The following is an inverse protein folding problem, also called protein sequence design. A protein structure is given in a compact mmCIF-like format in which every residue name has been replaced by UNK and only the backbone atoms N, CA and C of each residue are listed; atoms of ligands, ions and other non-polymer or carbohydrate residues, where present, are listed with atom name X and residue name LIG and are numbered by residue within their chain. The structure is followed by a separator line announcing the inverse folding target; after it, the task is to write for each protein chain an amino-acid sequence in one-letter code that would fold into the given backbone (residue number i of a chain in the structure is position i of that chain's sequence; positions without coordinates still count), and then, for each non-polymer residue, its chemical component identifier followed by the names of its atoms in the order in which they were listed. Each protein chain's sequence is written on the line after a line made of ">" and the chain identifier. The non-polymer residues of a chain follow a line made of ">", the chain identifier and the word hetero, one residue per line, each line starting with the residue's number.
data_IF_746532954867
#
_entry.id   IF_746532954867
#
_cell.length_a   1.000
_cell.length_b   1.000
_cell.length_c   1.000
_cell.angle_alpha   90.00
_cell.angle_beta   90.00
_cell.angle_gamma   90.00
#
_symmetry.space_group_name_H-M   'P 1'
#
loop_
_entity.id
_entity.type
_entity.pdbx_description
1 polymer ?
#
# COMPACT_ATOMS: atom_id res chain seq x y z
N UNK A 1 -3.85 -3.59 -8.55
CA UNK A 1 -3.24 -2.98 -9.24
C UNK A 1 -2.33 -1.69 -8.61
N UNK A 2 -2.84 -0.87 -8.16
CA UNK A 2 -2.08 0.37 -7.45
C UNK A 2 -0.79 0.25 -6.30
N UNK A 3 -1.05 -1.20 -5.78
CA UNK A 3 -0.61 -1.69 -4.55
C UNK A 3 0.89 -1.27 -4.82
N UNK A 4 1.66 -2.11 -6.19
CA UNK A 4 2.58 -2.13 -6.62
C UNK A 4 3.36 -0.53 -7.01
N UNK A 5 2.91 0.24 -7.45
CA UNK A 5 3.42 1.36 -7.96
C UNK A 5 3.05 2.80 -6.34
N UNK A 6 2.61 2.38 -5.08
CA UNK A 6 2.54 2.77 -4.25
C UNK A 6 3.17 2.17 -3.34
N UNK A 7 3.33 1.23 -3.34
CA UNK A 7 4.35 0.44 -1.94
C UNK A 7 5.97 0.77 -2.48
N UNK A 8 6.38 0.92 -4.19
CA UNK A 8 7.73 1.22 -4.99
C UNK A 8 7.91 2.85 -4.38
N UNK A 9 6.95 3.72 -4.32
CA UNK A 9 7.26 5.04 -4.47
C UNK A 9 7.21 5.67 -2.98
N UNK A 10 6.80 4.88 -2.54
CA UNK A 10 6.33 5.25 -0.78
C UNK A 10 7.39 4.12 0.10
N UNK A 11 8.41 3.20 -0.57
CA UNK A 11 9.30 2.28 -0.06
C UNK A 11 10.39 3.56 1.22
N UNK A 12 10.09 2.73 2.76
CA UNK A 12 11.06 3.65 3.62
C UNK A 12 11.44 2.44 4.69
N UNK A 13 11.11 1.09 4.72
CA UNK A 13 11.80 -0.04 5.37
C UNK A 13 12.68 -1.07 5.07
N UNK A 14 14.08 -0.23 4.50
CA UNK A 14 15.29 -0.97 4.10
C UNK A 14 15.84 -1.60 4.83
N UNK A 15 15.68 -2.03 6.02
CA UNK A 15 16.15 -2.37 7.66
C UNK A 15 15.57 -3.26 7.82
N UNK A 16 16.12 -4.20 8.35
CA UNK A 16 15.82 -5.12 10.18
C UNK A 16 16.94 -5.83 10.69
N UNK A 17 16.53 -5.55 11.68
CA UNK A 17 17.99 -6.18 12.45
C UNK A 17 19.57 -5.86 12.49
N UNK A 18 19.99 -4.30 11.42
CA UNK A 18 20.82 -4.06 11.43
C UNK A 18 21.03 -4.20 9.93
N UNK A 19 20.43 -5.68 9.61
CA UNK A 19 20.47 -6.12 7.65
C UNK A 19 19.78 -5.30 6.82
N UNK A 20 20.53 -5.24 5.40
CA UNK A 20 19.36 -4.46 4.39
C UNK A 20 18.92 -5.75 3.83
N UNK A 21 17.66 -5.23 3.31
CA UNK A 21 16.95 -6.40 2.88
C UNK A 21 16.17 -5.71 1.62
N UNK A 22 14.64 -5.87 1.76
CA UNK A 22 14.28 -5.29 0.63
C UNK A 22 13.68 -3.64 1.01
N UNK A 23 13.39 -3.17 -0.23
CA UNK A 23 13.90 -1.31 -0.36
C UNK A 23 12.20 -1.45 0.69
N UNK A 24 11.35 -1.95 1.00
CA UNK A 24 10.16 -2.30 1.66
C UNK A 24 9.72 -3.62 2.48
N UNK A 25 11.09 -3.86 3.64
CA UNK A 25 10.92 -5.03 4.37
C UNK A 25 9.79 -5.68 4.96
N UNK A 26 9.07 -4.50 5.63
CA UNK A 26 7.90 -4.44 6.22
C UNK A 26 6.04 -5.36 5.76
N UNK A 27 6.91 -5.31 4.32
CA UNK A 27 5.49 -5.93 3.78
C UNK A 27 5.80 -8.11 4.17
N UNK A 28 6.96 -8.35 4.11
CA UNK A 28 7.66 -9.85 4.24
C UNK A 28 7.33 -9.92 5.45
N UNK A 29 7.93 -8.89 6.95
CA UNK A 29 7.93 -9.02 8.10
C UNK A 29 6.67 -9.26 8.26
N UNK A 30 5.90 -7.98 8.02
CA UNK A 30 4.48 -8.34 8.75
C UNK A 30 3.83 -9.89 8.83
N UNK A 31 4.13 -10.21 7.21
CA UNK A 31 3.47 -11.54 6.93
C UNK A 31 3.78 -12.89 7.68
N UNK A 32 5.12 -12.82 7.90
CA UNK A 32 6.30 -13.34 9.15
C UNK A 32 5.72 -13.81 10.44
N UNK A 33 5.69 -12.23 11.16
CA UNK A 33 5.68 -11.92 12.07
C UNK A 33 3.99 -12.62 13.14
N UNK A 34 3.20 -12.14 12.79
CA UNK A 34 1.76 -12.62 12.86
C UNK A 34 1.04 -13.43 11.85
N UNK A 35 1.64 -14.71 11.16
CA UNK A 35 1.80 -15.96 10.60
C UNK A 35 0.82 -16.78 11.92
N UNK A 36 -0.12 -17.05 12.32
CA UNK A 36 -0.87 -18.21 13.07
C UNK A 36 -1.58 -18.67 11.64
N UNK A 37 -1.81 -19.99 12.18
CA UNK A 37 -2.46 -21.19 11.35
C UNK A 37 -3.71 -20.64 10.96
N UNK A 38 -4.25 -20.44 9.63
CA UNK A 38 -5.25 -20.35 8.93
C UNK A 38 -6.11 -21.18 8.75
N UNK A 39 -7.10 -21.53 9.49
CA UNK A 39 -8.25 -22.61 10.14
C UNK A 39 -7.89 -24.31 10.22
N UNK A 40 -8.99 -25.01 10.00
CA UNK A 40 -8.84 -26.13 10.27
C UNK A 40 -8.02 -27.07 9.74
N UNK A 41 -7.17 -26.54 8.92
CA UNK A 41 -5.84 -27.03 8.46
C UNK A 41 -4.93 -26.26 8.63
N UNK A 42 -4.29 -26.48 10.18
CA UNK A 42 -3.07 -25.93 10.09
C UNK A 42 -1.55 -25.93 9.64
N UNK A 43 -1.59 -26.75 8.61
CA UNK A 43 -0.43 -26.62 7.32
C UNK A 43 -0.91 -26.15 5.84
N UNK A 44 -2.24 -25.57 5.56
CA UNK A 44 -1.71 -24.78 4.27
C UNK A 44 -1.37 -23.10 4.41
N UNK A 45 -0.14 -23.33 3.56
CA UNK A 45 0.38 -22.08 3.31
C UNK A 45 -0.13 -20.78 3.18
N UNK A 46 -1.42 -21.17 2.53
CA UNK A 46 -2.17 -20.15 1.67
C UNK A 46 -3.12 -19.75 1.98
N UNK A 47 -3.29 -19.74 3.63
CA UNK A 47 -4.39 -19.04 4.68
C UNK A 47 -2.94 -18.25 5.76
N UNK A 48 -2.37 -17.18 5.20
CA UNK A 48 -2.05 -16.14 6.38
C UNK A 48 -3.09 -14.81 6.36
N UNK A 49 -3.15 -15.00 8.05
CA UNK A 49 -3.76 -13.59 7.86
C UNK A 49 -3.57 -12.13 7.59
N UNK A 50 -2.28 -11.88 7.68
CA UNK A 50 -1.67 -10.92 6.75
C UNK A 50 -1.28 -11.50 5.49
N UNK A 51 -2.14 -11.00 4.25
CA UNK A 51 -1.96 -11.39 2.64
C UNK A 51 -2.49 -10.10 1.74
N UNK A 52 -2.14 -10.30 0.73
CA UNK A 52 -2.70 -9.49 -0.74
C UNK A 52 -4.04 -9.89 -0.82
N UNK A 53 -4.38 -10.96 -0.81
CA UNK A 53 -5.61 -11.43 -1.22
C UNK A 53 -5.70 -12.43 -2.24
N UNK A 54 -6.76 -12.97 -2.35
CA UNK A 54 -6.87 -14.25 -2.95
C UNK A 54 -6.84 -14.09 -4.26
N UNK A 55 -8.09 -12.59 -4.95
CA UNK A 55 -8.52 -13.09 -6.54
C UNK A 55 -9.00 -11.42 -6.48
N UNK A 56 -9.69 -10.66 -7.47
CA UNK A 56 -10.70 -9.98 -7.59
C UNK A 56 -12.16 -10.14 -6.94
N UNK A 57 -12.93 -9.15 -6.64
CA UNK A 57 -14.20 -9.23 -6.64
C UNK A 57 -14.91 -9.46 -7.31
N UNK A 58 -16.17 -9.94 -7.79
CA UNK A 58 -16.57 -10.78 -9.04
C UNK A 58 -18.18 -9.85 -9.19
N UNK A 59 -18.91 -10.40 -8.05
CA UNK A 59 -19.92 -10.26 -7.94
C UNK A 59 -20.67 -9.45 -6.97
N UNK A 60 -20.35 -9.44 -5.29
CA UNK A 60 -20.05 -8.96 -4.40
C UNK A 60 -19.06 -8.96 -3.77
N UNK A 61 -19.08 -8.00 -2.08
CA UNK A 61 -18.18 -7.86 -1.31
C UNK A 61 -18.65 -8.87 -0.33
N UNK A 62 -19.50 -9.58 -0.31
CA UNK A 62 -20.27 -10.49 0.40
C UNK A 62 -18.94 -11.63 0.09
N UNK A 63 -18.84 -11.51 -0.56
CA UNK A 63 -17.09 -13.21 -1.66
C UNK A 63 -16.09 -12.90 -0.68
N UNK A 64 -15.75 -11.94 -0.55
CA UNK A 64 -14.65 -11.67 1.09
C UNK A 64 -15.42 -12.15 2.36
N UNK A 65 -16.52 -11.65 2.83
CA UNK A 65 -17.06 -11.94 4.24
C UNK A 65 -17.26 -13.15 4.58
N UNK A 66 -17.82 -14.20 3.43
CA UNK A 66 -18.02 -15.41 2.90
C UNK A 66 -16.59 -16.01 3.19
N UNK A 67 -15.33 -15.26 2.19
CA UNK A 67 -14.46 -15.86 2.40
C UNK A 67 -13.52 -15.94 4.33
N UNK A 68 -14.03 -14.61 4.59
CA UNK A 68 -13.52 -14.31 6.20
C UNK A 68 -14.05 -15.63 6.92
N UNK A 69 -15.22 -15.69 7.22
CA UNK A 69 -16.08 -16.82 8.27
C UNK A 69 -15.40 -18.08 7.56
N UNK A 70 -15.52 -18.47 6.13
CA UNK A 70 -15.44 -19.90 5.89
C UNK A 70 -13.50 -20.59 6.05
N UNK A 71 -12.54 -19.00 6.06
CA UNK A 71 -11.46 -19.80 6.26
C UNK A 71 -10.31 -19.49 7.22
N UNK A 72 -11.14 -18.29 8.11
CA UNK A 72 -10.16 -17.59 8.95
C UNK A 72 -11.20 -18.20 10.53
N UNK A 73 -10.78 -18.77 11.68
CA UNK A 73 -11.25 -18.50 12.48
C UNK A 73 -11.15 -17.38 13.70
N UNK A 74 -12.35 -17.48 14.73
CA UNK A 74 -12.54 -15.67 15.17
C UNK A 74 -11.03 -16.07 15.84
N UNK A 75 -10.25 -14.56 15.88
CA UNK A 75 -9.03 -14.60 16.52
C UNK A 75 -9.78 -13.94 18.00
N UNK A 76 -10.23 -13.12 17.84
CA UNK A 76 -10.88 -12.61 19.24
C UNK A 76 -12.24 -12.71 19.51
N UNK A 77 -12.14 -13.90 20.42
CA UNK A 77 -13.92 -14.21 21.07
C UNK A 77 -14.64 -14.11 22.09
N UNK A 78 -14.29 -12.50 21.79
CA UNK A 78 -15.35 -11.00 22.57
C UNK A 78 -16.81 -11.40 22.36
N UNK A 79 -17.81 -11.77 23.78
CA UNK A 79 -19.06 -11.30 23.38
C UNK A 79 -19.51 -10.10 23.06
N UNK A 80 -20.08 -9.86 22.04
CA UNK A 80 -20.31 -8.55 21.95
C UNK A 80 -21.90 -8.67 21.54
N UNK A 81 -22.91 -9.37 22.44
CA UNK A 81 -23.97 -9.70 22.55
C UNK A 81 -25.02 -8.54 23.04
N UNK A 82 -24.13 -7.98 23.66
CA UNK A 82 -24.89 -6.54 24.78
C UNK A 82 -24.67 -5.27 22.87
N UNK A 83 -23.97 -5.20 22.05
CA UNK A 83 -23.76 -4.43 20.95
C UNK A 83 -24.87 -4.54 20.20
N UNK A 84 -25.66 -3.85 19.21
CA UNK A 84 -26.53 -4.17 18.14
C UNK A 84 -26.22 -5.08 17.04
N UNK A 85 -26.88 -5.68 16.41
CA UNK A 85 -26.54 -6.84 15.86
C UNK A 85 -26.98 -6.04 14.32
N UNK A 86 -27.42 -4.71 14.26
CA UNK A 86 -27.56 -4.31 12.91
C UNK A 86 -26.40 -3.37 13.10
N UNK A 87 -25.48 -3.50 13.97
CA UNK A 87 -23.71 -2.72 13.38
C UNK A 87 -22.64 -3.30 13.03
N UNK A 88 -23.55 -4.82 12.91
CA UNK A 88 -22.27 -6.15 12.88
C UNK A 88 -21.17 -6.30 13.64
N UNK A 89 -20.85 -6.63 14.71
CA UNK A 89 -20.29 -5.92 15.14
C UNK A 89 -18.97 -7.09 15.35
N UNK A 90 -19.48 -8.52 15.27
CA UNK A 90 -18.43 -9.41 15.36
C UNK A 90 -17.92 -9.66 14.17
N UNK A 91 -18.80 -9.32 13.06
CA UNK A 91 -18.59 -9.09 11.47
C UNK A 91 -17.24 -8.42 11.63
N UNK A 92 -17.46 -6.91 12.06
CA UNK A 92 -16.04 -5.95 11.97
C UNK A 92 -15.13 -6.30 12.97
N UNK A 93 -15.23 -7.13 13.75
CA UNK A 93 -14.19 -7.11 14.40
C UNK A 93 -13.15 -8.59 14.05
N UNK A 94 -14.56 -9.22 13.34
CA UNK A 94 -13.69 -10.41 12.60
C UNK A 94 -12.56 -10.07 11.68
N UNK A 95 -13.28 -9.41 10.26
CA UNK A 95 -12.46 -8.29 9.29
C UNK A 95 -11.26 -7.61 9.79
N UNK A 96 -11.51 -6.81 11.29
CA UNK A 96 -10.28 -6.12 11.92
C UNK A 96 -8.95 -7.40 12.19
N UNK A 97 -9.23 -8.18 11.97
CA UNK A 97 -8.12 -9.52 12.41
C UNK A 97 -8.40 -9.68 11.71
N UNK A 98 -8.44 -9.66 10.27
CA UNK A 98 -7.81 -10.30 8.99
C UNK A 98 -6.80 -8.98 8.44
N UNK A 99 -6.12 -9.50 7.81
CA UNK A 99 -4.94 -7.85 7.49
C UNK A 99 -4.49 -7.97 5.94
N UNK A 100 -6.10 -7.77 5.36
CA UNK A 100 -5.48 -7.53 4.01
C UNK A 100 -4.61 -6.17 3.34
N UNK A 101 -3.67 -5.95 2.40
CA UNK A 101 -3.22 -5.16 2.24
C UNK A 101 -3.70 -3.88 1.69
N UNK A 102 -4.82 -4.46 0.84
CA UNK A 102 -5.94 -3.20 0.67
C UNK A 102 -7.94 -3.99 1.18
N UNK A 103 -7.84 -3.87 2.21
CA UNK A 103 -9.29 -4.29 2.81
C UNK A 103 -10.60 -3.33 2.81
N UNK A 104 -11.55 -3.65 2.37
CA UNK A 104 -13.03 -3.11 2.33
C UNK A 104 -13.46 -3.74 3.62
N UNK A 105 -14.50 -2.58 4.22
CA UNK A 105 -14.61 -2.54 5.33
C UNK A 105 -16.16 -2.11 5.49
N UNK A 106 -17.03 -2.71 5.89
CA UNK A 106 -18.53 -2.10 6.58
C UNK A 106 -18.31 -1.58 8.05
N UNK A 107 -19.19 -0.21 7.94
CA UNK A 107 -18.93 0.40 8.94
C UNK A 107 -20.67 1.09 8.95
N UNK A 108 -20.46 1.61 10.02
CA UNK A 108 -21.71 2.97 10.10
C UNK A 108 -21.08 4.28 10.51
N UNK A 109 -22.15 4.92 10.25
CA UNK A 109 -22.40 6.47 10.75
C UNK A 109 -23.17 6.29 12.31
N UNK A 110 -22.64 7.83 12.80
CA UNK A 110 -23.51 7.73 13.77
C UNK A 110 -25.10 7.75 14.08
N UNK A 111 -25.62 7.86 12.57
CA UNK A 111 -27.39 7.59 12.54
C UNK A 111 -27.36 6.24 12.54
N UNK A 112 -26.51 5.33 12.36
CA UNK A 112 -26.66 4.01 12.09
C UNK A 112 -26.87 3.79 10.66
N UNK A 113 -26.23 4.65 9.41
CA UNK A 113 -26.34 4.33 8.38
C UNK A 113 -25.24 3.36 8.00
N UNK A 114 -25.88 2.23 7.17
CA UNK A 114 -24.20 1.81 6.68
C UNK A 114 -23.74 2.20 5.10
N UNK A 115 -22.13 2.22 5.73
CA UNK A 115 -21.31 2.94 4.55
C UNK A 115 -20.09 1.69 4.08
N UNK A 116 -19.31 1.37 2.99
CA UNK A 116 -18.28 0.75 2.71
C UNK A 116 -17.09 1.52 2.03
N UNK A 117 -16.40 0.91 2.82
CA UNK A 117 -14.83 1.82 2.53
C UNK A 117 -13.73 0.77 2.07
N UNK A 118 -12.73 1.04 1.42
CA UNK A 118 -11.45 0.79 1.03
C UNK A 118 -10.15 1.02 1.77
N UNK A 119 -9.56 0.40 2.85
CA UNK A 119 -8.55 0.88 3.23
C UNK A 119 -7.30 0.05 2.08
N UNK A 120 -6.59 1.43 1.84
CA UNK A 120 -5.18 0.89 1.04
C UNK A 120 -3.77 0.90 2.34
N UNK A 121 -3.69 -0.24 2.42
CA UNK A 121 -3.00 -0.13 3.32
C UNK A 121 -0.83 -0.57 3.27
N UNK A 122 -0.72 -0.49 1.87
CA UNK A 122 0.61 -0.94 1.58
C UNK A 122 1.51 0.42 1.49
N UNK A 123 1.97 1.38 1.84
CA UNK A 123 2.40 2.51 1.86
C UNK A 123 3.10 2.40 3.30
N UNK A 124 4.39 3.08 3.75
CA UNK A 124 4.64 3.06 4.88
C UNK A 124 4.84 4.46 5.49
N UNK A 125 4.57 4.31 6.37
CA UNK A 125 4.99 5.96 7.07
C UNK A 125 6.01 6.81 6.27
N UNK A 126 5.09 7.71 5.49
CA UNK A 126 6.18 8.74 5.13
C UNK A 126 7.34 9.34 5.81
N UNK A 127 8.36 9.54 5.19
CA UNK A 127 9.66 10.22 5.81
C UNK A 127 9.40 11.33 6.09
N UNK A 128 8.58 12.11 5.52
CA UNK A 128 7.92 13.93 5.58
C UNK A 128 6.71 14.28 5.70
N UNK A 129 6.10 15.08 6.33
CA UNK A 129 4.43 15.49 5.88
C UNK A 129 4.49 15.92 4.52
N UNK A 130 5.08 16.94 3.73
CA UNK A 130 4.75 16.98 1.99
C UNK A 130 4.83 15.24 1.59
N UNK A 131 5.71 14.41 1.92
CA UNK A 131 5.82 12.88 1.36
C UNK A 131 4.90 12.40 1.26
N UNK A 132 3.90 12.05 2.66
CA UNK A 132 2.98 11.80 2.88
C UNK A 132 1.86 12.38 2.34
N UNK A 133 1.63 13.24 2.17
CA UNK A 133 0.42 14.25 1.03
C UNK A 133 0.77 13.85 -0.10
N UNK A 134 1.42 13.98 -0.81
CA UNK A 134 2.07 13.95 -2.02
C UNK A 134 1.75 12.41 -2.38
N UNK A 135 1.80 10.92 -1.34
CA UNK A 135 1.70 9.71 -1.55
C UNK A 135 0.05 9.55 -1.76
N UNK A 136 -0.70 10.30 -0.94
CA UNK A 136 -2.16 10.40 -0.86
C UNK A 136 -2.44 11.15 -1.87
N UNK A 137 -2.31 12.15 -2.81
CA UNK A 137 -2.88 12.90 -4.10
C UNK A 137 -2.32 12.19 -5.02
N UNK A 138 -1.60 10.86 -5.60
CA UNK A 138 -0.74 10.39 -6.55
C UNK A 138 -1.81 8.84 -6.34
N UNK A 139 -2.01 8.95 -4.74
CA UNK A 139 -3.05 7.00 -4.31
C UNK A 139 -4.54 7.81 -4.99
N UNK A 140 -4.99 9.02 -4.27
CA UNK A 140 -6.41 9.42 -5.27
C UNK A 140 -6.72 9.48 -6.84
N UNK A 141 -5.69 10.30 -7.04
CA UNK A 141 -5.24 10.54 -8.72
C UNK A 141 -5.74 9.13 -9.33
N UNK A 142 -4.56 8.19 -9.27
CA UNK A 142 -4.55 6.95 -9.44
C UNK A 142 -6.15 5.95 -8.93
N UNK A 143 -6.12 5.68 -8.18
CA UNK A 143 -7.65 4.79 -7.55
C UNK A 143 -8.79 5.55 -8.31
N UNK A 144 -9.35 6.82 -8.79
CA UNK A 144 -9.92 8.00 -9.46
C UNK A 144 -9.98 7.78 -10.74
N UNK A 145 -8.69 7.73 -11.21
CA UNK A 145 -8.32 7.94 -12.71
C UNK A 145 -8.70 6.32 -13.25
N UNK A 146 -8.04 4.73 -12.65
CA UNK A 146 -8.27 3.91 -13.18
C UNK A 146 -9.51 3.00 -12.83
N UNK A 147 -10.43 3.28 -12.24
CA UNK A 147 -11.44 3.15 -11.83
C UNK A 147 -12.30 3.64 -12.79
N UNK A 148 -12.29 4.62 -13.40
CA UNK A 148 -13.26 5.10 -14.47
C UNK A 148 -12.59 4.25 -16.12
N UNK A 149 -11.75 3.72 -15.74
CA UNK A 149 -11.37 3.18 -17.60
C UNK A 149 -12.23 2.43 -17.83
N UNK A 150 -12.24 1.61 -18.95
CA UNK A 150 -13.37 1.50 -19.86
C UNK A 150 -12.58 0.20 -21.04
N UNK A 151 -12.19 -0.82 -21.46
CA UNK A 151 -12.74 -1.97 -20.15
C UNK A 151 -12.01 -2.08 -18.63
N UNK A 152 -12.75 -2.04 -17.73
CA UNK A 152 -12.40 -2.72 -15.95
C UNK A 152 -10.91 -2.96 -16.42
N UNK A 153 -9.92 -2.39 -15.75
CA UNK A 153 -8.52 -2.40 -15.14
C UNK A 153 -8.04 -4.01 -14.73
N UNK A 154 -9.11 -4.64 -14.01
CA UNK A 154 -9.25 -5.90 -13.14
C UNK A 154 -9.12 -7.17 -14.73
N UNK A 155 -9.69 -6.44 -15.92
CA UNK A 155 -9.92 -7.22 -17.46
C UNK A 155 -8.89 -7.53 -17.69
N UNK A 156 -7.93 -6.53 -18.13
CA UNK A 156 -6.25 -6.46 -18.44
C UNK A 156 -5.26 -6.66 -17.44
N UNK A 157 -5.43 -7.09 -16.29
CA UNK A 157 -4.46 -7.44 -16.06
C UNK A 157 -4.90 -8.67 -14.51
N UNK A 158 -4.21 -9.72 -14.14
CA UNK A 158 -4.72 -10.25 -13.39
C UNK A 158 -4.13 -10.54 -12.25
N UNK A 159 -4.72 -10.92 -11.60
CA UNK A 159 -4.67 -10.84 -9.93
C UNK A 159 -3.36 -11.28 -9.57
N UNK A 160 -3.31 -12.75 -10.10
CA UNK A 160 -1.54 -12.94 -9.51
C UNK A 160 -1.05 -12.59 -10.22
N UNK A 161 -0.55 -11.75 -11.10
CA UNK A 161 0.42 -11.14 -11.79
C UNK A 161 0.39 -9.67 -10.84
N UNK A 162 -0.86 -8.69 -10.96
CA UNK A 162 -1.27 -8.02 -9.95
C UNK A 162 -0.35 -8.01 -8.07
N UNK A 163 -0.16 -9.46 -7.63
CA UNK A 163 -0.08 -9.64 -6.27
C UNK A 163 2.05 -9.99 -6.81
N UNK A 164 2.04 -10.55 -8.02
CA UNK A 164 3.80 -10.97 -8.16
C UNK A 164 4.74 -9.47 -8.74
N UNK A 165 3.62 -7.91 -9.32
CA UNK A 165 4.27 -7.36 -9.30
C UNK A 165 4.25 -6.59 -7.71
N UNK A 166 3.16 -6.70 -6.79
CA UNK A 166 3.34 -5.85 -6.02
C UNK A 166 4.89 -6.56 -4.71
N UNK A 167 4.80 -7.48 -4.97
CA UNK A 167 6.06 -8.11 -3.87
C UNK A 167 7.88 -8.06 -4.75
N UNK A 168 7.51 -7.89 -6.41
CA UNK A 168 8.58 -7.29 -7.14
C UNK A 168 8.83 -5.57 -6.60
N UNK A 169 7.68 -4.86 -6.46
CA UNK A 169 7.85 -3.71 -5.95
C UNK A 169 8.17 -3.50 -4.74
N UNK A 170 8.14 -4.43 -3.39
CA UNK A 170 8.25 -4.54 -2.11
C UNK A 170 9.96 -4.12 -2.07
N UNK A 171 10.04 -5.70 -3.28
CA UNK A 171 11.55 -6.02 -2.95
C UNK A 171 12.61 -5.28 -3.63
N UNK A 172 12.26 -4.94 -4.77
CA UNK A 172 13.41 -3.88 -5.78
C UNK A 172 12.93 -2.20 -5.63
N UNK A 173 11.89 -1.71 -5.63
CA UNK A 173 11.25 -0.62 -5.14
C UNK A 173 11.00 -0.06 -6.75
N UNK A 174 11.40 1.16 -6.67
CA UNK A 174 11.35 1.75 -7.97
C UNK A 174 11.77 1.16 -9.51
N UNK A 175 12.71 0.17 -8.79
CA UNK A 175 13.59 -0.75 -10.13
C UNK A 175 13.11 -1.77 -10.67
N UNK A 176 11.41 -2.31 -9.91
CA UNK A 176 10.96 -3.47 -9.90
C UNK A 176 10.57 -3.26 -11.43
N UNK A 177 10.88 -4.45 -12.41
CA UNK A 177 9.85 -4.62 -13.65
C UNK A 177 8.80 -5.37 -13.19
N UNK A 178 8.22 -4.97 -13.52
CA UNK A 178 6.47 -5.70 -13.57
C UNK A 178 5.62 -5.40 -14.92
N UNK A 179 4.86 -6.75 -15.36
CA UNK A 179 3.68 -6.33 -16.07
C UNK A 179 2.78 -5.64 -15.49
N UNK A 180 2.24 -4.93 -16.41
CA UNK A 180 0.87 -3.80 -16.89
C UNK A 180 0.09 -3.95 -17.72
N UNK A 181 -1.08 -3.19 -17.55
CA UNK A 181 -1.92 -3.44 -18.93
C UNK A 181 -2.01 -3.27 -19.91
N UNK A 182 -2.63 -4.59 -20.86
CA UNK A 182 -2.09 -4.73 -22.35
C UNK A 182 -0.69 -5.74 -22.09
N UNK A 183 -0.24 -6.22 -21.19
CA UNK A 183 0.77 -7.61 -21.25
C UNK A 183 2.43 -6.41 -21.15
N UNK A 184 2.20 -4.77 -20.78
CA UNK A 184 3.36 -4.36 -21.16
C UNK A 184 4.31 -4.69 -20.62
N UNK A 185 5.34 -4.38 -20.41
CA UNK A 185 5.92 -4.63 -19.49
C UNK A 185 7.38 -3.41 -19.31
N UNK A 186 8.13 -3.08 -17.90
CA UNK A 186 8.73 -1.97 -17.74
C UNK A 186 9.41 -1.94 -16.28
N UNK A 187 10.11 -0.99 -16.06
CA UNK A 187 10.29 -0.53 -14.69
C UNK A 187 9.17 0.40 -13.89
N UNK A 188 8.91 -0.33 -13.17
CA UNK A 188 8.17 0.88 -12.48
C UNK A 188 8.37 1.98 -12.51
N UNK A 189 9.82 2.68 -12.10
CA UNK A 189 10.15 4.20 -12.41
C UNK A 189 9.64 5.16 -13.87
N UNK A 190 9.63 3.76 -14.58
CA UNK A 190 9.39 4.29 -16.34
C UNK A 190 7.99 4.43 -16.18
N UNK A 191 7.03 3.54 -15.68
CA UNK A 191 6.26 3.57 -15.70
C UNK A 191 5.45 4.77 -14.88
N UNK A 192 5.66 4.83 -13.72
CA UNK A 192 5.05 6.44 -12.76
C UNK A 192 5.31 7.40 -13.71
N UNK A 193 6.77 7.59 -14.82
CA UNK A 193 6.97 8.81 -14.98
C UNK A 193 6.07 9.25 -16.44
N UNK A 194 5.53 8.09 -17.36
CA UNK A 194 4.99 7.92 -18.82
C UNK A 194 3.40 8.07 -18.42
N UNK A 195 3.20 7.16 -17.27
CA UNK A 195 1.61 6.61 -17.63
C UNK A 195 0.99 7.15 -16.52
N UNK A 196 1.43 6.94 -14.90
CA UNK A 196 0.86 7.06 -13.96
C UNK A 196 0.66 8.46 -13.49
N UNK A 197 1.64 9.14 -13.51
CA UNK A 197 1.91 10.72 -12.87
C UNK A 197 0.89 11.09 -13.79
N UNK A 198 0.92 11.41 -15.28
CA UNK A 198 0.23 12.15 -15.92
C UNK A 198 -1.33 11.61 -15.79
N UNK A 199 -1.99 10.25 -15.48
CA UNK A 199 -3.44 9.65 -15.01
C UNK A 199 -3.52 10.25 -13.89
N UNK A 200 -2.60 10.38 -12.92
CA UNK A 200 -3.00 11.04 -11.33
C UNK A 200 -3.60 12.44 -11.66
N UNK A 201 -2.34 13.14 -12.56
CA UNK A 201 -2.90 14.12 -12.69
C UNK A 201 -4.02 14.64 -13.27
N UNK A 202 -4.25 14.09 -14.30
CA UNK A 202 -5.83 13.92 -15.16
C UNK A 202 -7.18 13.81 -14.24
N UNK A 203 -7.04 12.79 -13.50
CA UNK A 203 -7.81 12.36 -12.21
C UNK A 203 -8.03 13.44 -11.24
N UNK A 204 -7.36 13.76 -10.60
CA UNK A 204 -7.09 15.11 -9.97
C UNK A 204 -8.00 16.39 -10.50
N UNK A 205 -7.81 17.12 -11.46
CA UNK A 205 -7.91 17.68 -11.91
C UNK A 205 -9.54 17.57 -12.27
N UNK A 206 -10.15 16.52 -12.98
CA UNK A 206 -11.29 16.07 -12.99
C UNK A 206 -11.88 15.75 -11.87
N UNK A 207 -11.52 15.86 -10.84
CA UNK A 207 -12.43 16.04 -9.18
C UNK A 207 -12.39 17.53 -8.86
N UNK A 208 -11.86 18.04 -9.57
CA UNK A 208 -11.97 19.95 -9.50
C UNK A 208 -11.36 19.98 -8.33
N UNK A 209 -10.00 19.36 -7.52
CA UNK A 209 -8.93 19.90 -6.98
C UNK A 209 -8.03 21.16 -7.43
N UNK A 210 -7.79 21.68 -7.06
CA UNK A 210 -7.17 23.23 -7.03
C UNK A 210 -5.64 22.53 -8.09
N UNK A 211 -5.10 23.60 -8.84
CA UNK A 211 -4.49 23.15 -9.78
C UNK A 211 -2.98 22.99 -9.59
N UNK A 212 -3.15 24.16 -8.34
CA UNK A 212 -1.46 24.60 -7.91
C UNK A 212 -0.68 23.21 -6.75
N UNK A 213 -2.13 22.79 -6.08
CA UNK A 213 -1.89 21.87 -4.78
C UNK A 213 -2.09 20.40 -5.86
N UNK A 214 -2.41 20.35 -7.21
CA UNK A 214 -1.83 19.09 -8.04
C UNK A 214 -0.64 18.67 -8.63
N UNK A 215 -0.10 20.34 -8.83
CA UNK A 215 1.13 20.48 -10.01
C UNK A 215 2.32 20.45 -8.17
N UNK A 216 2.27 20.94 -7.31
CA UNK A 216 3.25 20.86 -6.21
C UNK A 216 3.45 19.47 -5.85
N UNK A 217 2.21 18.78 -5.36
CA UNK A 217 2.26 17.31 -4.46
C UNK A 217 2.48 16.23 -5.93
N UNK A 218 2.02 16.47 -7.19
CA UNK A 218 2.33 15.30 -8.25
C UNK A 218 3.77 15.88 -8.37
N UNK A 219 4.55 17.18 -8.32
CA UNK A 219 6.02 17.39 -8.61
C UNK A 219 7.03 17.08 -7.68
N UNK A 220 6.18 16.51 -6.34
CA UNK A 220 7.42 16.08 -5.21
C UNK A 220 7.58 14.76 -5.61
N UNK A 221 6.59 14.48 -5.90
CA UNK A 221 6.53 12.62 -6.26
C UNK A 221 7.79 12.32 -8.04
N UNK A 222 7.39 13.16 -8.72
CA UNK A 222 7.95 13.50 -10.02
C UNK A 222 9.67 13.37 -10.05
N UNK A 223 9.65 14.38 -8.80
CA UNK A 223 11.25 14.60 -8.37
C UNK A 223 11.92 13.39 -7.29
N UNK A 224 10.84 12.73 -6.97
CA UNK A 224 11.14 11.41 -6.15
C UNK A 224 11.81 10.30 -6.89
N UNK A 225 10.36 10.06 -8.01
CA UNK A 225 10.86 9.14 -9.08
C UNK A 225 11.89 9.01 -9.41
N UNK A 226 12.35 10.30 -10.32
CA UNK A 226 13.45 10.46 -11.56
C UNK A 226 14.48 10.47 -10.67
N UNK A 227 14.55 11.02 -9.40
CA UNK A 227 15.95 10.91 -8.87
C UNK A 227 16.25 9.62 -8.55
N UNK A 228 14.84 8.87 -8.18
CA UNK A 228 14.92 7.20 -7.59
C UNK A 228 15.27 7.33 -6.16
N UNK A 229 15.48 8.65 -5.38
CA UNK A 229 15.26 8.42 -4.10
C UNK A 229 14.30 9.04 -3.04
N UNK A 230 13.94 7.45 -2.57
CA UNK A 230 12.94 6.97 -1.48
C UNK A 230 13.73 7.13 -0.11
N UNK A 231 12.85 7.23 0.70
CA UNK A 231 13.11 6.99 2.07
C UNK A 231 13.94 5.81 2.54
N UNK A 232 13.68 4.64 1.87
CA UNK A 232 14.56 3.45 1.40
C UNK A 232 15.79 3.83 1.10
N UNK A 233 15.95 4.20 -0.53
CA UNK A 233 16.70 4.36 -1.38
C UNK A 233 17.82 5.52 -0.32
N UNK A 234 17.42 6.52 0.38
CA UNK A 234 18.34 8.03 1.18
C UNK A 234 19.01 6.96 2.48
N UNK A 235 18.04 6.05 3.18
CA UNK A 235 18.72 5.53 4.66
C UNK A 235 20.18 4.43 4.20
N UNK A 236 19.49 3.79 2.81
CA UNK A 236 20.51 2.69 2.21
C UNK A 236 21.44 3.39 1.78
N UNK A 237 21.85 4.56 1.35
CA UNK A 237 22.71 5.45 0.81
C UNK A 237 23.66 6.27 1.99
N UNK A 238 23.02 6.47 2.83
CA UNK A 238 23.42 6.62 4.40
C UNK A 238 24.48 5.89 5.15
N UNK A 239 24.22 5.31 4.98
CA UNK A 239 24.78 3.93 5.57
C UNK A 239 25.61 3.39 4.56
N UNK A 240 25.76 3.49 3.12
CA UNK A 240 26.92 3.06 2.50
C UNK A 240 28.21 4.16 2.56
N UNK A 241 27.70 5.33 3.30
CA UNK A 241 28.18 6.72 3.22
C UNK A 241 28.96 6.68 4.70
N UNK A 242 28.64 6.40 5.39
CA UNK A 242 28.88 6.48 6.82
C UNK A 242 29.44 5.28 7.67
N UNK A 243 29.04 3.73 7.14
CA UNK A 243 29.24 2.74 7.65
C UNK A 243 27.91 2.20 8.08
N UNK A 244 27.71 0.97 9.03
CA UNK A 244 26.76 0.55 9.70
C UNK A 244 26.29 1.11 10.93
N UNK A 245 26.18 2.44 11.18
CA UNK A 245 25.68 3.25 11.88
C UNK A 245 24.60 3.33 12.21
N UNK A 246 24.00 3.03 12.82
CA UNK A 246 21.93 2.67 12.97
C UNK A 246 21.68 4.28 13.86
N UNK A 247 22.25 4.30 14.56
CA UNK A 247 22.19 5.41 15.53
C UNK A 247 22.83 6.91 14.39
N UNK A 248 23.61 6.81 14.20
CA UNK A 248 24.08 8.31 13.60
C UNK A 248 22.03 8.11 12.02
N UNK A 249 22.17 6.93 11.82
CA UNK A 249 21.13 6.66 10.64
C UNK A 249 19.68 7.62 11.48
N UNK A 250 18.93 7.42 12.63
CA UNK A 250 18.34 7.30 13.27
C UNK A 250 18.31 9.45 13.50
N UNK A 251 19.25 9.95 13.54
CA UNK A 251 19.35 11.01 14.02
C UNK A 251 19.22 11.95 12.87
N UNK A 252 20.35 11.57 11.73
CA UNK A 252 20.17 12.50 10.51
C UNK A 252 18.75 12.26 10.29
N UNK A 253 18.53 11.13 9.92
CA UNK A 253 16.74 10.50 9.41
C UNK A 253 15.56 11.84 10.35
N UNK A 254 16.01 12.09 11.65
CA UNK A 254 15.03 12.44 12.69
C UNK A 254 15.35 14.36 12.09
N UNK A 255 16.53 15.09 12.18
CA UNK A 255 16.87 16.36 11.59
C UNK A 255 16.33 16.42 10.50
N UNK A 256 16.24 15.68 9.35
CA UNK A 256 15.96 15.49 7.94
C UNK A 256 14.19 15.72 7.80
N UNK A 257 13.81 14.96 8.86
CA UNK A 257 11.99 15.15 8.69
C UNK A 257 11.91 16.07 9.66
N UNK A 258 12.61 16.77 10.51
CA UNK A 258 11.96 17.81 11.25
C UNK A 258 12.43 19.42 10.32
N UNK A 259 13.33 18.84 9.42
CA UNK A 259 13.05 20.52 8.00
C UNK A 259 12.01 20.52 7.61
N UNK A 260 11.09 19.34 7.38
CA UNK A 260 10.15 19.66 6.70
C UNK A 260 10.31 19.25 5.41
N UNK A 261 11.56 18.94 4.39
CA UNK A 261 11.69 18.79 3.54
C UNK A 261 11.28 17.74 2.88
N UNK A 262 10.99 17.11 1.55
CA UNK A 262 10.56 16.06 1.06
C UNK A 262 12.00 15.37 0.81
N UNK A 263 11.61 14.06 0.94
CA UNK A 263 12.89 12.94 0.92
C UNK A 263 14.27 13.24 -0.43
N UNK A 264 13.42 13.40 -1.38
CA UNK A 264 14.07 13.63 -2.31
C UNK A 264 15.42 14.83 -2.68
N UNK A 265 14.99 15.68 -1.73
CA UNK A 265 15.86 16.87 -1.05
C UNK A 265 16.63 16.89 -0.46
N UNK A 266 16.93 15.78 0.39
CA UNK A 266 17.72 15.54 1.69
C UNK A 266 18.70 15.46 1.19
N UNK A 267 19.51 15.43 1.74
CA UNK A 267 21.57 15.66 1.45
C UNK A 267 21.97 14.29 2.73
#
# INVERSE_FOLDING_TARGET
>A
LLSAPMVAVAANSPLLFGKRLWEETRIPLFEQAVSLPGGTRFNDPTYRRVTFGNGYVRASLLELFTENLTRYPPLLPVDLSVESDQQMPHLCLHNGTIWRWNRPLIGFESDGTPHLRIEHRVMSAGPSIPDTIANAALYYGLAHGLARMLPPVETALDFAQCRANFYAAARDGLRAEIVWLKGQRGSLRQLLLEELLPLARQALLALHLDAADVADYLGLITARVESGRTGANWQQRFLERNGADLEALTLAYLERQQSGRPVHEWK
#
